data_IF_531458284791
#
_entry.id   IF_531458284791
#
_cell.length_a   1.000
_cell.length_b   1.000
_cell.length_c   1.000
_cell.angle_alpha   90.00
_cell.angle_beta   90.00
_cell.angle_gamma   90.00
#
_symmetry.space_group_name_H-M   'P 1'
#
loop_
_entity.id
_entity.type
_entity.pdbx_description
1 polymer ?
#
# COMPACT_ATOMS: atom_id res chain seq x y z
N UNK A 1 16.23 2.01 48.85
CA UNK A 1 16.54 2.15 47.20
C UNK A 1 16.39 0.64 46.97
N UNK A 2 14.79 0.28 46.84
CA UNK A 2 14.64 -0.86 46.01
C UNK A 2 14.74 -0.99 44.65
N UNK A 3 15.49 -2.21 44.81
CA UNK A 3 16.52 -2.83 43.33
C UNK A 3 15.46 -3.41 42.47
N UNK A 4 14.31 -2.72 41.51
CA UNK A 4 13.80 -3.41 40.80
C UNK A 4 14.57 -4.30 40.14
N UNK A 5 14.61 -5.82 40.29
CA UNK A 5 15.54 -6.84 39.71
C UNK A 5 13.90 -6.70 38.50
N UNK A 6 13.67 -6.34 37.53
CA UNK A 6 13.03 -6.62 36.28
C UNK A 6 13.12 -7.90 35.44
N UNK A 7 12.57 -8.93 36.07
CA UNK A 7 13.48 -10.44 35.22
C UNK A 7 12.41 -10.10 33.64
N UNK A 8 13.32 -9.83 33.25
CA UNK A 8 13.14 -9.84 31.36
C UNK A 8 12.59 -11.38 30.93
N UNK A 9 11.41 -11.74 31.05
CA UNK A 9 10.79 -12.97 30.50
C UNK A 9 11.32 -13.17 29.27
N UNK A 10 11.29 -14.02 28.70
CA UNK A 10 11.65 -14.85 27.35
C UNK A 10 10.86 -14.37 26.25
N UNK A 11 9.54 -13.97 26.47
CA UNK A 11 8.56 -13.26 25.15
C UNK A 11 9.18 -11.94 25.41
N UNK A 12 9.83 -10.76 26.02
CA UNK A 12 9.36 -9.53 25.96
C UNK A 12 11.60 -9.83 25.35
N UNK A 13 12.46 -10.86 25.60
CA UNK A 13 13.61 -11.05 24.60
C UNK A 13 13.03 -11.29 23.06
N UNK A 14 11.92 -12.39 23.04
CA UNK A 14 11.52 -12.28 21.40
C UNK A 14 11.32 -11.01 20.48
N UNK A 15 10.54 -10.31 21.91
CA UNK A 15 9.71 -8.75 21.10
C UNK A 15 10.84 -8.04 21.01
N UNK A 16 11.92 -8.19 21.40
CA UNK A 16 13.19 -7.23 21.49
C UNK A 16 13.67 -7.15 20.54
N UNK A 17 14.25 -8.62 20.34
CA UNK A 17 14.95 -9.08 19.23
C UNK A 17 14.40 -8.78 17.41
N UNK A 18 12.73 -9.13 17.86
CA UNK A 18 12.19 -8.84 16.47
C UNK A 18 12.13 -6.99 15.88
N UNK A 19 11.86 -6.66 17.26
CA UNK A 19 11.79 -4.80 16.99
C UNK A 19 13.25 -4.87 16.37
N UNK A 20 14.56 -4.73 16.67
CA UNK A 20 15.28 -4.37 16.89
C UNK A 20 16.01 -4.75 15.44
N UNK A 21 15.53 -6.25 14.82
CA UNK A 21 16.11 -6.69 13.82
C UNK A 21 15.31 -5.77 12.72
N UNK A 22 13.78 -5.50 12.79
CA UNK A 22 13.37 -4.60 11.99
C UNK A 22 13.69 -3.14 11.91
N UNK A 23 14.43 -2.60 12.91
CA UNK A 23 14.77 -1.69 12.85
C UNK A 23 16.06 -1.36 11.79
N UNK A 24 17.29 -2.62 12.28
CA UNK A 24 18.41 -2.68 11.45
C UNK A 24 17.78 -2.80 9.99
N UNK A 25 16.78 -3.53 9.64
CA UNK A 25 16.29 -3.96 8.21
C UNK A 25 15.97 -2.48 7.68
N UNK A 26 15.19 -1.71 8.51
CA UNK A 26 14.88 -0.26 7.96
C UNK A 26 16.08 0.42 7.39
N UNK A 27 17.17 0.66 8.31
CA UNK A 27 17.93 1.43 8.02
C UNK A 27 18.66 0.82 7.04
N UNK A 28 18.69 -0.50 6.76
CA UNK A 28 19.62 -0.94 5.19
C UNK A 28 19.07 -1.05 4.30
N UNK A 29 17.67 -0.68 4.10
CA UNK A 29 16.57 -0.44 3.01
C UNK A 29 16.83 1.00 3.10
N UNK A 30 17.08 2.08 3.62
CA UNK A 30 17.13 3.32 3.70
C UNK A 30 18.62 3.95 3.35
N UNK A 31 19.95 2.94 3.19
CA UNK A 31 21.30 3.03 2.92
C UNK A 31 20.87 3.17 0.96
N UNK A 32 22.42 4.31 0.39
CA UNK A 32 21.65 4.29 -0.83
C UNK A 32 22.22 3.20 -1.22
N UNK A 33 21.04 2.82 -2.44
CA UNK A 33 21.52 1.21 -2.65
C UNK A 33 22.59 1.93 -4.34
N UNK A 34 23.24 1.57 -4.97
CA UNK A 34 24.41 2.24 -5.46
C UNK A 34 24.12 2.18 -7.48
N UNK A 35 22.87 2.24 -7.70
CA UNK A 35 22.14 2.29 -8.77
C UNK A 35 22.59 3.39 -9.57
N UNK A 36 23.15 3.66 -10.58
CA UNK A 36 23.96 5.02 -11.09
C UNK A 36 22.36 5.49 -11.71
N UNK A 37 22.04 6.76 -11.72
CA UNK A 37 20.73 6.77 -12.82
C UNK A 37 20.96 6.38 -13.96
N UNK A 38 22.21 6.47 -14.67
CA UNK A 38 22.54 6.37 -16.15
C UNK A 38 22.35 5.00 -16.30
N UNK A 39 22.15 4.18 -15.57
CA UNK A 39 22.53 2.74 -16.09
C UNK A 39 20.71 2.63 -16.32
N UNK A 40 20.12 3.35 -16.25
CA UNK A 40 18.65 3.51 -16.57
C UNK A 40 18.79 3.42 -18.17
N UNK A 41 19.78 4.62 -18.64
CA UNK A 41 19.42 4.88 -19.99
C UNK A 41 19.58 4.03 -21.00
N UNK A 42 19.35 4.35 -22.33
CA UNK A 42 19.21 3.68 -23.81
C UNK A 42 20.83 3.52 -23.81
N UNK A 43 20.98 2.01 -24.26
CA UNK A 43 22.41 2.13 -25.07
C UNK A 43 22.89 3.02 -26.12
N UNK A 44 23.74 3.40 -26.12
CA UNK A 44 24.46 4.15 -27.04
C UNK A 44 24.37 3.50 -28.99
N UNK A 45 24.26 4.32 -30.06
CA UNK A 45 24.23 4.04 -31.37
C UNK A 45 24.92 4.71 -32.05
N UNK A 46 25.29 4.29 -33.10
CA UNK A 46 25.34 5.64 -34.46
C UNK A 46 25.00 6.84 -34.03
N UNK A 47 23.98 6.85 -33.78
CA UNK A 47 23.38 8.33 -33.62
C UNK A 47 23.17 9.18 -32.62
N UNK A 48 23.07 8.16 -31.36
CA UNK A 48 23.18 9.04 -30.06
C UNK A 48 24.62 8.41 -29.37
N UNK A 49 25.68 8.93 -28.89
CA UNK A 49 27.07 8.27 -28.62
C UNK A 49 27.34 8.61 -26.88
N UNK A 50 26.87 9.63 -26.52
CA UNK A 50 26.79 10.64 -25.17
C UNK A 50 25.39 10.80 -24.78
N UNK A 51 25.16 11.04 -23.16
CA UNK A 51 23.91 12.04 -22.99
C UNK A 51 24.75 13.07 -21.85
N UNK A 52 23.85 13.89 -21.57
CA UNK A 52 24.37 15.13 -20.83
C UNK A 52 23.54 15.40 -19.93
N UNK A 53 23.66 16.00 -18.70
CA UNK A 53 22.53 15.86 -17.89
C UNK A 53 22.34 17.57 -17.66
N UNK A 54 20.87 18.05 -18.62
CA UNK A 54 20.65 18.80 -18.59
C UNK A 54 19.61 19.75 -17.44
N UNK A 55 19.35 18.89 -16.74
CA UNK A 55 18.39 19.49 -15.74
C UNK A 55 18.16 18.39 -14.60
N UNK A 56 18.01 18.59 -13.12
CA UNK A 56 17.32 17.84 -11.89
C UNK A 56 17.09 18.72 -11.28
N UNK A 57 15.61 18.08 -11.11
CA UNK A 57 15.03 18.62 -9.77
C UNK A 57 14.32 17.59 -8.96
N UNK A 58 14.60 17.87 -7.37
CA UNK A 58 14.47 17.23 -6.42
C UNK A 58 13.16 16.55 -6.06
N UNK A 59 12.91 15.16 -5.75
CA UNK A 59 13.86 14.65 -5.23
C UNK A 59 14.36 13.84 -6.20
N UNK A 60 14.20 13.47 -7.79
CA UNK A 60 14.37 12.71 -8.21
C UNK A 60 13.85 13.02 -10.03
N UNK A 61 13.72 13.73 -10.35
CA UNK A 61 13.46 14.01 -11.51
C UNK A 61 14.67 14.71 -12.81
N UNK A 62 14.62 14.13 -13.57
CA UNK A 62 15.97 14.04 -14.24
C UNK A 62 15.77 14.15 -15.82
N UNK A 63 16.94 15.51 -16.34
CA UNK A 63 16.38 15.36 -17.67
C UNK A 63 17.80 15.75 -18.60
N UNK A 64 18.05 14.48 -19.59
CA UNK A 64 19.19 14.43 -20.31
C UNK A 64 18.97 14.69 -21.58
N UNK A 65 20.45 15.52 -22.28
CA UNK A 65 20.40 15.31 -23.53
C UNK A 65 21.10 14.09 -24.27
N UNK A 66 20.48 13.68 -25.47
CA UNK A 66 21.23 12.46 -26.52
C UNK A 66 22.12 13.77 -27.51
N UNK A 67 23.17 13.09 -27.47
CA UNK A 67 24.41 13.82 -28.12
C UNK A 67 24.79 12.89 -29.34
N UNK A 68 24.76 13.66 -30.12
CA UNK A 68 25.59 12.88 -31.94
C UNK A 68 27.19 13.20 -31.42
N UNK A 69 28.17 12.33 -32.10
CA UNK A 69 29.48 12.51 -32.40
C UNK A 69 29.77 13.60 -32.34
N UNK A 70 29.72 14.78 -33.13
CA UNK A 70 29.94 15.60 -32.70
C UNK A 70 29.25 17.03 -32.03
N UNK A 71 28.72 16.16 -30.89
CA UNK A 71 28.21 17.21 -29.80
C UNK A 71 26.77 17.86 -30.31
N UNK A 72 25.50 17.81 -31.15
CA UNK A 72 24.21 18.36 -31.20
C UNK A 72 24.01 17.24 -30.60
N UNK A 73 22.97 17.86 -30.04
CA UNK A 73 21.75 17.07 -29.34
C UNK A 73 20.70 16.99 -30.07
N UNK A 74 20.67 15.64 -30.23
CA UNK A 74 19.36 14.67 -31.52
C UNK A 74 18.40 14.64 -30.77
N UNK A 75 17.94 14.78 -29.12
CA UNK A 75 16.67 13.85 -28.46
C UNK A 75 17.24 14.18 -27.38
N UNK A 76 16.26 14.12 -26.59
CA UNK A 76 16.13 14.15 -25.22
C UNK A 76 15.70 12.94 -23.89
N UNK A 77 15.83 12.82 -22.77
CA UNK A 77 15.45 11.95 -22.09
C UNK A 77 14.93 12.00 -20.81
N UNK A 78 13.66 12.04 -20.09
CA UNK A 78 13.46 12.14 -19.08
C UNK A 78 12.97 10.86 -18.22
N UNK A 79 13.57 11.32 -17.12
CA UNK A 79 13.36 9.80 -15.79
C UNK A 79 12.69 10.47 -14.89
N UNK A 80 11.48 10.36 -14.23
CA UNK A 80 10.74 10.93 -13.67
C UNK A 80 10.06 10.44 -12.58
N UNK A 81 9.36 10.13 -11.77
CA UNK A 81 9.11 9.33 -10.84
C UNK A 81 7.71 9.68 -10.71
N UNK A 82 7.35 8.35 -10.91
CA UNK A 82 4.95 7.89 -10.66
C UNK A 82 5.17 6.76 -9.05
N UNK A 83 3.86 6.94 -9.13
CA UNK A 83 3.60 6.01 -8.11
C UNK A 83 2.65 5.61 -8.42
N UNK A 84 2.40 4.12 -8.14
CA UNK A 84 1.48 3.18 -8.32
C UNK A 84 1.18 2.36 -6.99
N UNK A 85 0.61 1.47 -7.12
CA UNK A 85 -0.26 0.57 -6.46
C UNK A 85 0.67 -0.31 -5.27
N UNK A 86 1.98 -0.31 -6.10
CA UNK A 86 2.67 -1.54 -5.43
C UNK A 86 4.13 -0.34 -4.63
N UNK A 87 4.12 0.68 -5.15
CA UNK A 87 5.21 1.64 -4.94
C UNK A 87 5.91 2.65 -6.13
N UNK A 88 6.83 2.98 -6.49
CA UNK A 88 7.71 4.15 -6.93
C UNK A 88 7.61 3.27 -8.07
N UNK A 89 7.34 4.09 -9.15
CA UNK A 89 7.62 3.67 -10.60
C UNK A 89 8.38 5.00 -11.23
N UNK A 90 9.65 4.47 -11.33
CA UNK A 90 10.58 5.39 -12.92
C UNK A 90 10.20 5.12 -14.11
N UNK A 91 9.50 6.22 -14.18
CA UNK A 91 9.57 6.27 -16.20
C UNK A 91 10.58 6.86 -16.85
N UNK A 92 10.61 6.12 -17.59
CA UNK A 92 11.61 7.09 -18.67
C UNK A 92 11.10 6.98 -19.81
N UNK A 93 11.13 8.37 -20.79
CA UNK A 93 11.07 8.42 -22.02
C UNK A 93 12.10 8.92 -22.62
N UNK A 94 12.41 8.66 -23.50
CA UNK A 94 13.01 9.13 -25.13
C UNK A 94 12.32 10.19 -25.94
N UNK A 95 13.04 10.80 -25.62
CA UNK A 95 11.82 11.82 -27.23
C UNK A 95 13.16 12.39 -28.20
N UNK A 96 11.92 12.87 -29.23
CA UNK A 96 12.89 13.19 -30.56
C UNK A 96 12.99 15.02 -30.14
N UNK A 97 14.07 15.71 -30.34
CA UNK A 97 14.09 16.80 -31.37
C UNK A 97 12.88 18.09 -30.93
N UNK A 98 11.87 17.83 -31.66
CA UNK A 98 11.30 18.16 -31.83
C UNK A 98 10.02 17.75 -30.36
N UNK A 99 10.30 16.80 -29.49
CA UNK A 99 9.52 16.53 -28.95
C UNK A 99 8.18 15.59 -28.54
N UNK A 100 8.25 14.76 -29.40
CA UNK A 100 7.57 13.59 -29.88
C UNK A 100 8.33 12.63 -28.80
N UNK A 101 7.28 11.86 -28.59
CA UNK A 101 7.66 10.50 -27.47
C UNK A 101 8.09 9.11 -28.60
N UNK A 102 9.42 8.96 -28.75
CA UNK A 102 10.16 7.67 -29.15
C UNK A 102 9.93 6.42 -28.77
N UNK A 103 9.42 6.41 -26.90
CA UNK A 103 9.86 5.40 -26.37
C UNK A 103 9.14 5.59 -25.13
N UNK A 104 8.53 4.69 -24.29
CA UNK A 104 8.54 5.04 -22.63
C UNK A 104 9.08 3.34 -22.27
N UNK A 105 9.43 3.86 -21.46
CA UNK A 105 9.97 2.23 -20.80
C UNK A 105 9.48 2.74 -19.04
N UNK A 106 9.58 2.02 -18.05
CA UNK A 106 9.57 1.82 -16.51
C UNK A 106 10.51 0.90 -15.86
N UNK A 107 11.69 1.44 -16.60
CA UNK A 107 13.02 0.60 -15.46
C UNK A 107 13.23 0.05 -14.16
N UNK A 108 12.65 0.99 -13.42
CA UNK A 108 12.33 0.86 -12.09
C UNK A 108 11.10 0.35 -11.74
N UNK A 109 10.42 -0.39 -10.86
CA UNK A 109 8.93 -0.33 -10.35
C UNK A 109 8.73 -1.52 -9.53
N UNK A 110 7.67 -1.03 -8.93
CA UNK A 110 7.47 -1.86 -7.40
C UNK A 110 6.05 -2.52 -7.85
N UNK A 111 5.36 -2.96 -8.90
CA UNK A 111 4.28 -3.57 -8.73
C UNK A 111 3.90 -4.93 -8.78
N UNK A 112 2.59 -5.21 -8.29
CA UNK A 112 3.05 -6.39 -7.91
C UNK A 112 2.14 -7.24 -10.26
N UNK A 113 3.27 -8.27 -9.98
CA UNK A 113 3.48 -8.87 -11.27
C UNK A 113 1.62 -8.97 -12.43
N UNK A 114 1.11 -9.30 -11.50
CA UNK A 114 -0.33 -9.50 -12.11
C UNK A 114 -1.49 -8.21 -12.72
N UNK A 115 -0.85 -7.47 -11.94
CA UNK A 115 -1.04 -5.48 -12.16
C UNK A 115 -0.37 -5.44 -13.32
N UNK A 116 1.15 -5.42 -13.42
CA UNK A 116 1.84 -5.10 -14.31
C UNK A 116 1.53 -5.58 -16.25
N UNK A 117 1.32 -7.11 -15.79
CA UNK A 117 0.99 -7.57 -16.97
C UNK A 117 -0.32 -7.07 -17.68
N UNK A 118 -1.33 -6.54 -16.74
CA UNK A 118 -2.34 -5.96 -17.35
C UNK A 118 -1.97 -4.54 -17.82
N UNK A 119 -1.28 -3.75 -17.65
CA UNK A 119 -0.53 -2.41 -18.30
C UNK A 119 0.01 -3.03 -20.10
N UNK A 120 1.19 -3.88 -20.27
CA UNK A 120 1.67 -4.96 -21.01
C UNK A 120 0.63 -5.66 -21.91
N UNK A 121 -0.22 -5.87 -21.68
CA UNK A 121 -0.92 -7.00 -21.97
C UNK A 121 -2.16 -6.10 -23.00
N UNK A 122 -2.65 -5.09 -22.30
CA UNK A 122 -3.23 -4.00 -22.74
C UNK A 122 -2.63 -2.87 -23.79
N UNK A 123 -1.66 -3.11 -24.01
CA UNK A 123 -1.18 -1.81 -24.75
C UNK A 123 -0.70 -0.56 -24.42
N UNK A 124 -0.57 -0.79 -23.23
CA UNK A 124 -0.72 0.69 -21.94
C UNK A 124 0.59 1.92 -22.65
N UNK A 125 1.65 1.09 -23.23
CA UNK A 125 2.78 2.51 -23.07
C UNK A 125 2.35 2.64 -24.82
N UNK A 126 2.12 1.64 -25.42
CA UNK A 126 1.96 2.16 -26.88
C UNK A 126 1.32 3.20 -27.08
N UNK A 127 0.51 3.66 -26.46
CA UNK A 127 -0.91 4.74 -26.51
C UNK A 127 0.14 6.37 -26.71
N UNK A 128 1.03 6.19 -25.89
CA UNK A 128 2.52 7.35 -25.66
C UNK A 128 2.61 7.62 -26.96
N UNK A 129 3.26 6.54 -27.65
CA UNK A 129 4.34 6.68 -28.92
C UNK A 129 4.09 7.47 -30.12
N UNK A 130 4.54 8.18 -30.24
CA UNK A 130 4.14 9.45 -31.41
C UNK A 130 3.64 10.85 -30.79
N UNK A 131 3.24 10.95 -29.92
CA UNK A 131 2.55 12.05 -29.28
C UNK A 131 3.11 12.79 -29.09
N UNK A 132 3.25 13.76 -29.59
CA UNK A 132 4.07 15.14 -29.25
C UNK A 132 3.71 15.97 -27.87
N UNK A 133 4.99 16.65 -27.03
CA UNK A 133 4.88 16.77 -25.67
C UNK A 133 4.03 18.16 -25.45
N UNK A 134 3.74 18.52 -26.41
CA UNK A 134 2.41 19.79 -26.25
C UNK A 134 1.05 19.16 -26.22
N UNK A 135 1.04 17.90 -27.01
CA UNK A 135 -0.38 17.28 -27.09
C UNK A 135 -1.12 16.62 -26.23
N UNK A 136 -2.63 16.25 -26.45
CA UNK A 136 -2.74 15.78 -25.39
C UNK A 136 -2.05 14.17 -24.67
N UNK A 137 -1.87 13.84 -23.90
CA UNK A 137 -1.79 12.75 -22.72
C UNK A 137 -2.41 12.65 -21.79
N UNK A 138 -3.97 13.32 -21.32
CA UNK A 138 -4.29 13.29 -20.15
C UNK A 138 -5.14 12.06 -20.04
N UNK A 139 -4.26 11.00 -18.97
CA UNK A 139 -5.13 9.79 -18.71
C UNK A 139 -6.89 9.86 -18.30
N UNK A 140 -7.22 9.02 -18.94
CA UNK A 140 -9.11 9.29 -19.14
C UNK A 140 -9.47 10.21 -20.32
N UNK A 141 -8.75 10.81 -21.13
CA UNK A 141 -9.31 11.27 -22.13
C UNK A 141 -8.41 10.79 -23.29
N UNK A 142 -7.23 11.24 -22.99
CA UNK A 142 -6.60 10.73 -24.44
C UNK A 142 -5.72 9.58 -24.24
N UNK A 143 -5.56 9.22 -23.01
CA UNK A 143 -4.86 7.41 -22.81
C UNK A 143 -5.61 6.77 -22.02
N UNK A 144 -6.16 5.63 -22.63
CA UNK A 144 -6.97 5.17 -21.79
C UNK A 144 -6.59 4.23 -20.93
N UNK A 145 -7.53 4.28 -19.60
CA UNK A 145 -7.17 3.26 -18.62
C UNK A 145 -7.15 2.10 -18.71
N UNK A 146 -6.07 1.06 -17.67
CA UNK A 146 -6.43 -0.25 -18.01
C UNK A 146 -7.26 -0.57 -16.65
N UNK A 147 -7.95 -0.97 -16.93
CA UNK A 147 -9.66 -1.55 -16.01
C UNK A 147 -9.10 -2.95 -14.99
N UNK A 148 -8.74 -2.50 -13.46
CA UNK A 148 -8.67 -3.01 -12.86
C UNK A 148 -7.36 -2.54 -12.59
N UNK A 149 -6.49 -2.00 -12.91
CA UNK A 149 -4.89 -1.71 -12.73
C UNK A 149 -4.93 -0.20 -12.78
N UNK A 150 -6.25 0.76 -12.48
CA UNK A 150 -6.09 1.54 -12.57
C UNK A 150 -5.22 3.00 -12.07
N UNK A 151 -4.75 2.29 -10.39
CA UNK A 151 -3.80 3.17 -9.62
C UNK A 151 -2.47 2.75 -10.35
N UNK A 152 -1.62 1.51 -10.97
CA UNK A 152 -1.04 1.34 -11.71
C UNK A 152 -0.68 2.36 -13.02
N UNK A 153 -2.08 2.54 -13.48
CA UNK A 153 -1.84 3.65 -14.63
C UNK A 153 -1.84 5.21 -14.20
N UNK A 154 -2.33 4.91 -13.50
CA UNK A 154 -2.30 6.42 -12.88
C UNK A 154 -0.79 7.07 -12.54
N UNK A 155 0.01 6.06 -11.85
CA UNK A 155 1.33 6.44 -11.44
C UNK A 155 2.12 6.68 -12.68
N UNK A 156 2.39 5.76 -13.38
CA UNK A 156 2.95 6.08 -15.12
C UNK A 156 2.71 7.19 -15.63
N UNK A 157 0.97 7.64 -15.72
CA UNK A 157 0.40 8.85 -16.12
C UNK A 157 1.66 9.97 -15.29
N UNK A 158 1.51 9.94 -14.47
CA UNK A 158 1.97 10.88 -13.26
C UNK A 158 3.47 11.07 -13.25
N UNK A 159 4.27 9.73 -13.79
CA UNK A 159 5.60 9.99 -14.26
C UNK A 159 5.54 11.01 -15.66
N UNK A 160 4.80 10.46 -16.67
CA UNK A 160 4.84 11.12 -17.92
C UNK A 160 4.02 12.61 -17.77
N UNK A 161 3.69 12.89 -17.02
CA UNK A 161 2.95 14.50 -16.75
C UNK A 161 4.45 15.09 -16.26
N UNK A 162 5.69 14.72 -15.51
CA UNK A 162 6.74 15.21 -14.72
C UNK A 162 7.75 15.31 -16.06
N UNK A 163 7.73 14.14 -16.82
CA UNK A 163 8.63 14.22 -17.56
C UNK A 163 8.78 14.90 -19.08
N UNK A 164 6.93 15.22 -19.61
CA UNK A 164 6.50 16.21 -20.25
C UNK A 164 6.68 17.93 -19.54
N UNK A 165 6.66 18.37 -18.43
CA UNK A 165 6.73 19.71 -17.72
C UNK A 165 8.26 19.24 -17.40
N UNK A 166 9.24 18.50 -17.56
CA UNK A 166 10.39 18.65 -17.66
C UNK A 166 10.95 19.33 -19.15
N UNK A 167 10.77 18.80 -20.49
CA UNK A 167 10.91 18.80 -21.86
C UNK A 167 10.29 19.91 -21.89
N UNK A 168 9.14 20.55 -21.72
CA UNK A 168 8.25 21.99 -21.99
C UNK A 168 8.99 23.06 -21.77
N UNK A 169 9.38 22.66 -20.34
CA UNK A 169 10.63 23.73 -19.53
C UNK A 169 12.37 23.93 -20.61
N UNK A 170 12.59 23.11 -21.01
CA UNK A 170 13.61 23.06 -21.60
C UNK A 170 13.58 23.56 -23.42
N UNK A 171 12.11 22.84 -23.70
CA UNK A 171 12.31 23.83 -25.58
C UNK A 171 11.31 25.19 -25.10
N UNK A 172 11.14 25.72 -24.20
CA UNK A 172 10.66 27.25 -23.85
C UNK A 172 9.49 27.32 -23.86
N UNK A 173 8.81 26.22 -23.96
CA UNK A 173 6.98 26.01 -23.88
C UNK A 173 6.46 25.73 -22.98
N UNK A 174 6.62 25.82 -21.81
CA UNK A 174 6.26 25.98 -20.10
C UNK A 174 4.77 25.10 -19.91
N UNK A 175 4.86 23.61 -20.17
CA UNK A 175 3.86 22.98 -19.58
C UNK A 175 3.67 22.48 -18.87
N UNK A 176 2.87 22.84 -17.24
CA UNK A 176 3.18 22.52 -15.62
C UNK A 176 2.43 20.87 -16.24
N UNK A 177 2.84 20.52 -15.06
CA UNK A 177 2.07 18.74 -14.90
C UNK A 177 0.78 19.76 -14.29
N UNK A 178 -0.78 18.58 -14.66
CA UNK A 178 -2.20 18.97 -14.41
C UNK A 178 -1.86 19.36 -13.08
N UNK A 179 -2.83 20.13 -12.45
CA UNK A 179 -2.94 20.26 -11.34
C UNK A 179 -3.71 19.14 -10.86
N UNK A 180 -3.32 17.93 -9.63
CA UNK A 180 -4.20 17.17 -8.92
C UNK A 180 -5.13 17.60 -8.26
N UNK A 181 -6.69 17.72 -7.97
CA UNK A 181 -7.76 17.95 -7.58
C UNK A 181 -7.62 16.57 -6.77
N UNK A 182 -7.96 16.78 -5.26
CA UNK A 182 -8.60 15.48 -4.59
C UNK A 182 -9.93 15.50 -5.43
N UNK A 183 -9.88 14.12 -5.76
CA UNK A 183 -11.52 13.57 -5.88
C UNK A 183 -12.24 13.04 -5.12
N UNK A 184 -13.20 13.52 -4.62
CA UNK A 184 -14.05 12.61 -3.46
C UNK A 184 -15.36 12.59 -4.25
N UNK A 185 -15.47 11.11 -4.27
CA UNK A 185 -16.84 10.54 -4.72
C UNK A 185 -17.77 9.58 -3.90
N UNK A 186 -18.33 8.51 -4.44
CA UNK A 186 -19.35 7.62 -4.03
C UNK A 186 -19.03 6.96 -2.91
N UNK A 187 -17.80 6.38 -3.19
CA UNK A 187 -16.79 5.26 -2.85
C UNK A 187 -16.57 5.79 -1.27
N UNK A 188 -15.99 6.77 -1.32
CA UNK A 188 -15.18 7.46 0.14
C UNK A 188 -16.51 7.82 0.76
N UNK A 189 -17.45 8.33 0.26
CA UNK A 189 -18.91 8.52 1.40
C UNK A 189 -19.59 6.72 1.63
N UNK A 190 -19.73 5.96 0.89
CA UNK A 190 -19.83 4.35 1.21
C UNK A 190 -19.04 4.04 2.34
N UNK A 191 -17.52 4.31 1.75
CA UNK A 191 -16.68 3.63 2.92
C UNK A 191 -16.69 4.56 4.33
N UNK A 192 -16.67 5.74 4.37
CA UNK A 192 -17.19 6.38 5.42
C UNK A 192 -18.17 6.24 6.53
N UNK A 193 -19.07 6.44 5.60
CA UNK A 193 -20.63 5.37 6.02
C UNK A 193 -20.53 4.22 6.77
N UNK A 194 -20.11 3.41 6.43
CA UNK A 194 -19.46 2.29 6.44
C UNK A 194 -18.98 2.07 7.85
N UNK A 195 -17.95 2.80 7.84
CA UNK A 195 -17.33 2.94 9.01
C UNK A 195 -17.92 3.28 10.48
N UNK A 196 -18.60 4.66 10.00
CA UNK A 196 -19.98 5.23 11.10
C UNK A 196 -20.71 4.54 11.73
N UNK A 197 -20.81 3.45 10.78
CA UNK A 197 -22.31 2.57 10.78
C UNK A 197 -21.79 1.46 11.54
N UNK A 198 -20.41 0.68 11.52
CA UNK A 198 -19.95 -0.01 12.13
C UNK A 198 -19.50 0.68 13.87
N UNK A 199 -19.44 1.72 14.27
CA UNK A 199 -18.61 2.25 15.24
C UNK A 199 -20.59 2.43 16.14
N UNK A 200 -21.15 3.47 14.91
CA UNK A 200 -22.87 3.07 15.88
C UNK A 200 -23.46 1.79 16.17
N UNK A 201 -22.90 1.01 15.27
CA UNK A 201 -24.26 0.04 15.59
C UNK A 201 -23.69 -1.41 16.95
N UNK A 202 -22.31 -1.14 17.13
CA UNK A 202 -21.29 -1.78 17.74
C UNK A 202 -20.94 -0.85 19.24
N UNK A 203 -21.02 0.19 19.35
CA UNK A 203 -21.34 0.87 20.80
C UNK A 203 -22.18 1.32 21.27
N UNK A 204 -23.08 1.62 20.50
CA UNK A 204 -24.03 1.95 21.12
C UNK A 204 -25.08 1.15 21.94
N UNK A 205 -25.73 1.39 22.88
CA UNK A 205 -26.52 -0.01 23.87
C UNK A 205 -28.07 -0.12 23.13
N UNK A 206 -28.17 0.78 22.30
CA UNK A 206 -29.60 0.46 21.74
C UNK A 206 -29.58 -0.17 20.65
N UNK A 207 -28.74 -0.05 20.26
CA UNK A 207 -27.89 -0.96 19.06
C UNK A 207 -27.19 -2.04 19.00
N UNK A 208 -27.00 -2.47 20.11
CA UNK A 208 -26.03 -3.38 20.51
C UNK A 208 -26.48 -4.73 20.88
N UNK A 209 -27.68 -4.86 20.73
CA UNK A 209 -28.88 -6.10 21.04
C UNK A 209 -28.91 -6.81 19.57
N UNK A 210 -29.39 -6.05 18.99
CA UNK A 210 -29.85 -6.30 17.56
C UNK A 210 -28.04 -6.65 16.58
N UNK A 211 -28.23 -8.01 17.15
CA UNK A 211 -26.57 -8.82 16.13
C UNK A 211 -26.83 -8.70 14.31
N UNK A 212 -28.18 -8.64 13.92
CA UNK A 212 -28.60 -8.57 12.37
C UNK A 212 -27.98 -7.25 11.66
N UNK A 213 -27.88 -6.24 12.59
CA UNK A 213 -27.03 -5.06 11.96
C UNK A 213 -25.64 -5.03 12.10
N UNK A 214 -24.57 -5.96 12.63
CA UNK A 214 -23.83 -6.65 11.78
C UNK A 214 -23.77 -7.18 10.62
N UNK A 215 -24.71 -7.71 10.30
CA UNK A 215 -24.65 -8.43 8.79
C UNK A 215 -24.79 -7.46 7.73
N UNK A 216 -25.36 -5.96 8.01
CA UNK A 216 -25.71 -5.14 7.19
C UNK A 216 -24.51 -4.14 6.60
N UNK A 217 -23.94 -4.47 7.75
CA UNK A 217 -22.00 -3.69 7.40
C UNK A 217 -21.25 -4.59 6.90
N UNK A 218 -21.30 -6.09 7.14
CA UNK A 218 -20.90 -7.06 6.52
C UNK A 218 -21.20 -6.80 4.91
N UNK A 219 -22.32 -6.98 4.67
CA UNK A 219 -22.77 -7.44 3.35
C UNK A 219 -22.44 -5.45 2.53
N UNK A 220 -22.22 -4.50 3.05
CA UNK A 220 -22.16 -3.38 2.48
C UNK A 220 -20.47 -3.54 2.03
N UNK A 221 -19.65 -3.93 2.98
CA UNK A 221 -18.15 -4.35 3.18
C UNK A 221 -17.94 -5.28 1.94
N UNK A 222 -18.80 -5.99 1.68
CA UNK A 222 -18.85 -7.09 0.62
C UNK A 222 -19.00 -6.52 -0.77
N UNK A 223 -20.32 -6.21 -0.71
CA UNK A 223 -20.65 -5.66 -1.72
C UNK A 223 -19.55 -4.23 -2.62
N UNK A 224 -19.40 -3.57 -1.69
CA UNK A 224 -18.71 -2.18 -2.20
C UNK A 224 -17.11 -1.99 -1.70
N UNK A 225 -16.80 -2.38 -0.51
CA UNK A 225 -15.25 -2.50 -0.78
C UNK A 225 -14.65 -3.58 -1.10
N UNK A 226 -15.24 -4.93 -1.39
CA UNK A 226 -15.41 -6.23 -2.06
C UNK A 226 -15.70 -6.27 -3.68
N UNK A 227 -17.00 -6.41 -4.21
CA UNK A 227 -16.99 -6.52 -5.86
C UNK A 227 -16.92 -4.87 -6.28
N UNK A 228 -17.58 -4.00 -5.88
CA UNK A 228 -17.66 -2.65 -6.05
C UNK A 228 -16.27 -2.09 -6.85
N UNK A 229 -15.27 -1.63 -5.57
CA UNK A 229 -14.48 -1.19 -5.53
C UNK A 229 -13.17 -2.03 -5.31
N UNK A 230 -13.19 -3.26 -4.92
CA UNK A 230 -12.38 -4.36 -4.93
C UNK A 230 -11.06 -3.94 -4.56
N UNK A 231 -10.78 -2.76 -3.15
CA UNK A 231 -9.76 -2.18 -2.49
C UNK A 231 -10.20 -2.12 -1.29
N UNK A 232 -10.40 -3.55 -0.64
CA UNK A 232 -10.21 -3.42 1.10
C UNK A 232 -8.62 -3.29 1.54
N UNK A 233 -8.56 -3.14 2.58
CA UNK A 233 -7.18 -2.88 3.52
C UNK A 233 -6.26 -4.01 3.28
N UNK A 234 -5.56 -3.62 2.59
CA UNK A 234 -3.88 -4.60 2.44
C UNK A 234 -2.89 -3.93 3.22
N UNK A 235 -2.43 -5.16 3.89
CA UNK A 235 -0.80 -4.84 4.21
C UNK A 235 -0.16 -4.30 3.30
N UNK A 236 -0.05 -4.38 2.18
CA UNK A 236 0.70 -3.24 1.43
C UNK A 236 0.12 -1.44 1.43
N UNK A 237 -0.66 -1.14 1.56
CA UNK A 237 -1.50 -0.03 1.93
C UNK A 237 -1.22 0.43 3.41
N UNK A 238 -0.61 -0.90 4.38
CA UNK A 238 -0.65 -0.12 5.79
C UNK A 238 1.25 0.21 5.95
N UNK A 239 1.96 -0.63 5.23
CA UNK A 239 3.44 -0.76 5.00
C UNK A 239 3.80 0.59 3.99
N UNK A 240 3.27 0.68 3.09
CA UNK A 240 3.41 2.39 2.20
C UNK A 240 3.68 3.37 2.97
N UNK A 241 2.89 3.33 4.03
CA UNK A 241 2.91 4.56 4.77
C UNK A 241 4.12 4.40 5.84
N UNK A 242 4.47 3.48 6.12
CA UNK A 242 5.49 2.81 7.00
C UNK A 242 6.88 3.04 6.60
N UNK A 243 7.12 3.22 5.21
CA UNK A 243 8.04 3.21 4.38
C UNK A 243 8.43 4.28 3.74
N UNK A 244 7.27 5.71 4.09
CA UNK A 244 7.68 6.58 3.45
C UNK A 244 6.74 7.16 1.98
N UNK A 245 6.14 5.86 1.40
CA UNK A 245 5.88 5.75 0.17
C UNK A 245 4.30 5.34 -0.22
N UNK A 246 3.71 6.57 0.69
CA UNK A 246 2.07 6.44 0.45
C UNK A 246 1.65 6.65 -0.90
N UNK A 247 1.22 6.12 -1.92
CA UNK A 247 0.18 6.57 -3.22
C UNK A 247 -0.21 7.96 -3.44
N UNK A 248 -0.11 8.37 -4.29
CA UNK A 248 -0.65 9.98 -4.85
C UNK A 248 -2.11 10.35 -3.99
N UNK A 249 -2.02 11.34 -3.08
CA UNK A 249 -3.60 11.69 -2.66
C UNK A 249 -4.47 12.04 -3.61
N UNK A 250 -4.64 13.13 -4.38
CA UNK A 250 -5.60 13.12 -5.31
C UNK A 250 -6.08 11.94 -5.61
N UNK A 251 -5.82 11.09 -6.19
CA UNK A 251 -5.99 9.91 -7.20
C UNK A 251 -6.25 8.96 -6.03
N UNK A 252 -6.14 8.27 -4.81
CA UNK A 252 -6.06 7.63 -4.09
C UNK A 252 -7.05 8.36 -2.26
N UNK A 253 -7.41 9.15 -1.86
CA UNK A 253 -8.04 9.90 -1.23
C UNK A 253 -8.83 8.35 -0.83
N UNK A 254 -9.94 7.60 -0.87
CA UNK A 254 -10.02 6.35 -0.93
C UNK A 254 -8.87 5.18 0.61
N UNK A 255 -7.61 5.29 -0.32
CA UNK A 255 -7.17 4.69 0.66
C UNK A 255 -6.64 5.38 1.80
N UNK A 256 -6.44 6.50 1.77
CA UNK A 256 -6.22 7.25 2.93
C UNK A 256 -7.37 7.35 4.21
N UNK A 257 -8.66 7.57 3.50
CA UNK A 257 -9.29 7.37 4.71
C UNK A 257 -9.74 6.04 4.75
N UNK A 258 -9.56 4.95 4.39
CA UNK A 258 -9.49 3.46 5.04
C UNK A 258 -8.22 3.60 5.83
N UNK A 259 -6.80 3.71 5.44
CA UNK A 259 -5.75 3.27 6.20
C UNK A 259 -6.23 4.23 7.45
N UNK A 260 -5.87 5.39 7.79
CA UNK A 260 -5.91 6.00 8.62
C UNK A 260 -7.15 6.23 9.75
N UNK A 261 -8.42 5.78 8.88
CA UNK A 261 -9.93 5.70 9.44
C UNK A 261 -9.41 4.24 10.23
N UNK A 262 -9.42 3.21 9.93
CA UNK A 262 -9.23 2.08 10.61
C UNK A 262 -8.03 2.05 11.72
N UNK A 263 -6.70 2.80 11.23
CA UNK A 263 -6.17 2.73 12.18
C UNK A 263 -6.12 3.39 13.50
N UNK A 264 -6.75 5.09 13.21
CA UNK A 264 -7.60 5.66 13.73
C UNK A 264 -8.60 5.24 14.70
N UNK A 265 -9.29 4.79 14.19
CA UNK A 265 -10.66 4.42 14.85
C UNK A 265 -10.08 2.95 16.09
N UNK A 266 -9.08 2.04 15.92
CA UNK A 266 -8.28 1.09 16.70
C UNK A 266 -7.45 1.76 17.79
N UNK A 267 -6.91 2.86 17.35
CA UNK A 267 -5.95 3.86 18.49
C UNK A 267 -7.13 4.73 19.58
N UNK A 268 -8.03 5.22 18.87
CA UNK A 268 -9.43 6.13 19.58
C UNK A 268 -10.22 4.83 20.64
N UNK A 269 -10.17 3.92 19.79
CA UNK A 269 -11.42 2.91 20.54
C UNK A 269 -10.92 1.72 21.18
N UNK A 270 -9.80 1.21 21.04
CA UNK A 270 -8.55 0.11 21.25
C UNK A 270 -9.82 -0.84 21.15
N UNK A 271 -10.56 -1.33 19.76
CA UNK A 271 -11.17 -2.19 19.15
C UNK A 271 -10.95 -2.39 18.06
N UNK A 272 -10.38 -3.57 17.30
CA UNK A 272 -10.74 -3.90 15.57
C UNK A 272 -11.91 -3.59 15.16
N UNK A 273 -12.91 -3.02 14.33
CA UNK A 273 -13.91 -3.13 13.93
C UNK A 273 -14.07 -3.46 12.34
N UNK A 274 -12.70 -2.45 11.73
CA UNK A 274 -12.64 -3.19 10.19
C UNK A 274 -12.59 -4.39 10.37
N UNK A 275 -11.83 -5.55 10.38
CA UNK A 275 -11.73 -7.24 10.57
C UNK A 275 -13.09 -7.71 10.68
N UNK A 276 -13.65 -7.57 11.49
CA UNK A 276 -14.96 -8.14 12.31
C UNK A 276 -16.64 -7.41 11.96
N UNK A 277 -16.39 -6.07 11.07
CA UNK A 277 -17.67 -5.65 10.95
C UNK A 277 -17.56 -5.28 9.12
N UNK A 278 -17.00 -5.05 8.90
CA UNK A 278 -16.87 -4.44 7.57
C UNK A 278 -15.74 -5.03 6.45
N UNK A 279 -15.16 -5.87 7.50
CA UNK A 279 -13.76 -6.52 5.75
C UNK A 279 -14.69 -7.73 5.13
N UNK A 280 -14.28 -7.50 3.78
CA UNK A 280 -15.26 -8.18 2.55
C UNK A 280 -14.96 -9.70 2.82
N UNK A 281 -13.47 -9.84 3.10
CA UNK A 281 -13.04 -11.27 2.88
C UNK A 281 -13.34 -11.95 4.43
N UNK A 282 -13.77 -11.28 5.70
CA UNK A 282 -14.15 -11.70 6.56
C UNK A 282 -15.53 -12.67 6.25
N UNK A 283 -16.23 -11.44 5.36
CA UNK A 283 -17.82 -11.61 5.17
C UNK A 283 -17.71 -13.12 4.34
N UNK A 284 -16.67 -12.89 2.72
CA UNK A 284 -16.28 -14.09 2.65
C UNK A 284 -16.72 -15.64 3.35
N UNK A 285 -15.39 -15.53 4.33
CA UNK A 285 -15.63 -16.70 4.89
C UNK A 285 -16.62 -17.11 5.36
N UNK A 286 -17.43 -16.25 6.15
CA UNK A 286 -18.69 -15.90 7.34
C UNK A 286 -19.68 -17.01 6.35
N UNK A 287 -19.72 -16.40 5.07
CA UNK A 287 -20.68 -17.31 4.16
C UNK A 287 -20.16 -18.90 3.74
N UNK A 288 -19.10 -18.61 3.80
CA UNK A 288 -18.08 -20.14 3.09
C UNK A 288 -18.33 -20.95 4.53
N UNK A 289 -18.29 -20.67 5.23
CA UNK A 289 -18.59 -21.89 6.32
C UNK A 289 -20.00 -21.42 6.99
N UNK A 290 -20.74 -21.16 6.51
CA UNK A 290 -22.30 -21.31 6.66
C UNK A 290 -22.75 -22.41 5.87
N UNK A 291 -22.31 -22.09 4.10
CA UNK A 291 -22.62 -23.20 3.21
C UNK A 291 -22.00 -24.29 3.81
N UNK A 292 -20.86 -24.48 4.39
CA UNK A 292 -20.33 -25.95 4.41
C UNK A 292 -21.26 -26.61 5.93
N UNK A 293 -22.48 -26.43 5.98
CA UNK A 293 -23.37 -26.95 7.09
C UNK A 293 -22.43 -26.34 8.67
N UNK A 294 -21.32 -25.52 8.57
CA UNK A 294 -21.17 -24.89 10.17
C UNK A 294 -20.88 -26.63 11.14
N UNK A 295 -19.82 -27.25 10.64
CA UNK A 295 -19.13 -28.38 10.73
C UNK A 295 -18.42 -27.88 12.14
N UNK A 296 -17.72 -26.72 12.28
CA UNK A 296 -17.22 -26.12 13.44
C UNK A 296 -15.91 -26.69 14.19
N UNK A 297 -15.52 -27.04 12.79
CA UNK A 297 -13.88 -28.03 13.46
C UNK A 297 -13.11 -27.15 14.12
N UNK A 298 -12.65 -27.13 15.26
CA UNK A 298 -11.65 -26.36 15.99
C UNK A 298 -10.39 -27.08 16.67
N UNK A 299 -8.99 -26.23 16.50
CA UNK A 299 -7.78 -26.90 16.65
C UNK A 299 -7.47 -26.93 17.85
N UNK A 300 -7.45 -28.50 18.61
CA UNK A 300 -6.78 -28.11 20.07
C UNK A 300 -6.17 -26.91 20.57
N UNK A 301 -6.24 -26.29 21.55
CA UNK A 301 -6.00 -25.28 22.68
C UNK A 301 -4.24 -24.91 22.38
N UNK A 302 -3.19 -26.05 22.62
CA UNK A 302 -2.05 -25.79 21.84
C UNK A 302 -1.81 -25.62 20.77
N UNK A 303 -2.70 -26.15 19.56
CA UNK A 303 -2.47 -26.26 18.36
C UNK A 303 -3.26 -24.77 17.82
N UNK A 304 -4.31 -24.40 18.68
CA UNK A 304 -4.71 -22.73 18.13
C UNK A 304 -3.89 -21.82 18.57
N UNK A 305 -3.22 -22.07 19.81
CA UNK A 305 -2.19 -20.86 19.99
C UNK A 305 -1.00 -20.94 18.97
N UNK A 306 -0.38 -22.16 18.75
CA UNK A 306 0.40 -21.74 18.16
C UNK A 306 0.03 -21.35 16.52
N UNK A 307 -1.02 -21.97 15.56
CA UNK A 307 -1.98 -21.05 14.51
C UNK A 307 -1.70 -19.81 14.80
N UNK A 308 -2.65 -19.17 16.29
CA UNK A 308 -2.74 -17.88 15.92
C UNK A 308 -1.49 -16.73 16.14
N UNK A 309 -0.45 -17.52 16.15
CA UNK A 309 1.00 -16.48 16.40
C UNK A 309 1.88 -16.66 14.92
N UNK A 310 0.85 -17.46 14.00
CA UNK A 310 1.97 -17.41 12.73
C UNK A 310 1.64 -16.28 12.26
N UNK A 311 0.10 -15.86 11.95
CA UNK A 311 0.39 -14.69 12.08
C UNK A 311 1.27 -13.49 12.29
N UNK A 312 1.84 -13.45 13.14
CA UNK A 312 2.93 -12.72 13.63
C UNK A 312 4.38 -12.47 13.09
N UNK A 313 4.60 -13.86 13.49
CA UNK A 313 5.81 -14.50 12.25
C UNK A 313 5.35 -13.96 11.06
N UNK A 314 4.55 -13.98 10.10
CA UNK A 314 4.48 -13.64 8.92
C UNK A 314 4.39 -12.02 8.24
N UNK A 315 3.57 -11.66 9.68
CA UNK A 315 3.75 -9.30 9.74
C UNK A 315 5.26 -9.67 10.05
N UNK A 316 5.82 -10.16 11.01
CA UNK A 316 7.33 -10.06 11.05
C UNK A 316 8.15 -10.00 9.36
N UNK A 317 8.09 -11.34 9.27
CA UNK A 317 8.81 -11.52 7.92
C UNK A 317 8.27 -10.69 6.61
N UNK A 318 6.91 -10.58 6.17
CA UNK A 318 6.62 -9.64 5.60
C UNK A 318 7.49 -8.03 6.05
N UNK A 319 6.86 -7.27 7.22
CA UNK A 319 8.28 -6.21 7.17
C UNK A 319 9.19 -6.08 6.95
N UNK A 320 9.93 -7.21 7.65
CA UNK A 320 11.66 -7.59 7.10
C UNK A 320 11.73 -7.41 5.88
N UNK A 321 10.92 -7.56 4.52
CA UNK A 321 11.49 -8.12 3.44
C UNK A 321 11.06 -6.77 2.65
N UNK A 322 9.98 -5.65 2.94
CA UNK A 322 9.61 -4.66 2.87
C UNK A 322 10.45 -3.98 3.53
N UNK A 323 10.68 -3.88 4.34
CA UNK A 323 11.89 -2.74 5.10
C UNK A 323 13.18 -2.95 4.31
N UNK A 324 13.75 -3.65 4.13
CA UNK A 324 15.16 -3.86 3.36
C UNK A 324 15.09 -3.99 1.98
N UNK A 325 14.44 -3.76 1.31
CA UNK A 325 14.30 -3.81 -0.22
C UNK A 325 13.87 -2.67 -0.53
N UNK A 326 12.36 -1.87 0.68
CA UNK A 326 12.27 -0.60 0.33
C UNK A 326 10.96 -0.43 -0.65
N UNK A 327 10.35 -1.92 -0.83
CA UNK A 327 9.24 -2.04 -1.63
C UNK A 327 8.31 -2.67 -1.18
N UNK A 328 6.35 -1.81 -1.03
CA UNK A 328 5.88 -2.42 -0.44
C UNK A 328 5.35 -3.49 -0.99
N UNK A 329 5.45 -3.73 -2.02
CA UNK A 329 4.31 -5.07 -2.75
C UNK A 329 5.04 -6.90 -2.74
N UNK A 330 6.50 -6.45 -1.43
CA UNK A 330 6.49 -8.21 -1.08
C UNK A 330 5.41 -8.17 -0.26
N UNK A 331 5.06 -7.36 0.56
CA UNK A 331 3.88 -7.65 1.80
C UNK A 331 2.54 -8.23 0.83
N UNK A 332 2.15 -8.22 -0.58
CA UNK A 332 1.19 -9.25 -1.19
C UNK A 332 1.08 -10.50 -1.06
N UNK A 333 0.55 -11.07 0.44
CA UNK A 333 0.21 -12.20 0.66
C UNK A 333 -0.92 -12.31 1.01
N UNK A 334 -1.72 -12.02 0.03
CA UNK A 334 -3.31 -11.89 0.48
C UNK A 334 -4.04 -12.55 -0.39
N UNK A 335 -5.16 -13.12 -0.01
CA UNK A 335 -6.16 -13.94 -0.90
C UNK A 335 -7.39 -12.98 -1.69
N UNK A 336 -7.46 -12.39 -0.89
CA UNK A 336 -8.49 -11.45 -1.17
C UNK A 336 -8.78 -10.48 -2.30
N UNK A 337 -6.87 -9.97 -2.40
CA UNK A 337 -6.76 -9.30 -3.90
C UNK A 337 -7.25 -10.17 -4.91
N UNK A 338 -6.73 -11.38 -5.08
CA UNK A 338 -7.14 -11.81 -6.30
C UNK A 338 -8.84 -12.48 -6.43
N UNK A 339 -9.51 -12.87 -4.96
CA UNK A 339 -10.76 -12.98 -4.92
C UNK A 339 -11.49 -11.58 -5.76
N UNK A 340 -11.27 -10.63 -5.46
CA UNK A 340 -11.95 -9.31 -5.88
C UNK A 340 -11.32 -8.98 -6.95
N UNK A 341 -10.12 -8.50 -7.28
CA UNK A 341 -9.68 -8.47 -8.43
C UNK A 341 -9.84 -9.32 -9.46
N UNK A 342 -10.07 -10.54 -9.47
CA UNK A 342 -9.90 -11.65 -10.20
C UNK A 342 -8.62 -11.79 -11.18
N UNK A 343 -7.60 -11.27 -10.63
CA UNK A 343 -6.30 -11.15 -11.06
C UNK A 343 -5.64 -11.88 -10.10
N UNK A 344 -4.20 -12.74 -10.49
CA UNK A 344 -3.64 -13.38 -9.67
C UNK A 344 -2.61 -14.19 -10.18
N UNK A 345 -1.52 -14.55 -9.77
CA UNK A 345 -0.47 -15.71 -10.53
C UNK A 345 -1.24 -17.22 -9.81
N UNK A 346 -0.65 -17.79 -10.30
CA UNK A 346 -1.26 -19.32 -9.65
C UNK A 346 -0.93 -19.85 -8.30
N UNK A 347 0.42 -19.03 -7.55
CA UNK A 347 0.33 -19.43 -6.65
C UNK A 347 -0.60 -18.06 -5.26
N UNK A 348 -1.61 -17.62 -5.85
CA UNK A 348 -2.26 -16.57 -5.37
C UNK A 348 -4.17 -17.36 -5.32
N UNK A 349 -3.69 -17.85 -6.59
CA UNK A 349 -5.06 -18.75 -6.79
C UNK A 349 -5.25 -20.07 -6.03
N UNK A 350 -3.74 -20.42 -5.65
CA UNK A 350 -3.73 -21.98 -5.21
C UNK A 350 -3.89 -20.93 -3.91
N UNK A 351 -3.49 -19.90 -2.67
CA UNK A 351 -3.68 -19.59 -1.33
C UNK A 351 -5.26 -19.36 -1.40
N UNK A 352 -6.13 -18.28 -2.55
CA UNK A 352 -7.30 -18.07 -2.14
C UNK A 352 -8.34 -20.01 -2.41
N UNK A 353 -7.93 -20.52 -3.21
CA UNK A 353 -8.85 -21.94 -3.34
C UNK A 353 -8.50 -22.54 -1.92
N UNK A 354 -7.38 -22.54 -1.16
CA UNK A 354 -6.71 -23.42 -0.35
C UNK A 354 -7.55 -22.55 0.83
N UNK A 355 -7.78 -21.22 0.85
CA UNK A 355 -7.99 -20.75 2.00
C UNK A 355 -9.60 -20.95 1.74
N UNK A 356 -10.65 -20.82 0.74
CA UNK A 356 -11.94 -21.08 0.75
C UNK A 356 -12.29 -22.61 1.54
N UNK A 357 -11.82 -23.42 0.74
CA UNK A 357 -11.79 -25.14 1.12
C UNK A 357 -11.49 -24.95 2.81
N UNK A 358 -10.36 -24.65 3.34
CA UNK A 358 -10.69 -24.60 4.75
C UNK A 358 -11.90 -23.85 5.32
N UNK A 359 -12.38 -22.55 4.65
CA UNK A 359 -13.37 -21.83 5.28
C UNK A 359 -14.46 -22.79 5.48
N UNK A 360 -14.73 -23.63 4.32
CA UNK A 360 -15.94 -24.52 4.77
C UNK A 360 -15.97 -25.29 5.99
N UNK A 361 -15.00 -25.72 6.18
CA UNK A 361 -14.60 -26.66 7.59
C UNK A 361 -14.52 -25.81 9.18
N UNK A 362 -13.85 -24.87 8.88
CA UNK A 362 -13.27 -23.79 10.46
C UNK A 362 -13.75 -22.73 10.21
N UNK A 363 -14.15 -21.80 11.03
CA UNK A 363 -14.56 -20.48 11.30
C UNK A 363 -13.28 -19.75 11.15
N UNK A 364 -13.26 -19.33 9.81
CA UNK A 364 -12.25 -17.78 9.26
C UNK A 364 -11.03 -18.20 9.66
N UNK A 365 -10.93 -19.28 8.62
CA UNK A 365 -9.46 -19.67 9.37
C UNK A 365 -7.88 -18.76 9.05
N UNK A 366 -8.13 -18.14 7.66
CA UNK A 366 -7.42 -17.08 7.32
C UNK A 366 -7.41 -15.58 8.45
N UNK A 367 -8.44 -15.07 8.65
CA UNK A 367 -8.29 -14.14 9.49
C UNK A 367 -8.03 -14.92 10.80
N UNK A 368 -7.84 -15.52 11.27
CA UNK A 368 -7.84 -16.09 12.64
C UNK A 368 -6.42 -16.33 13.15
N UNK A 369 -5.70 -17.29 11.53
CA UNK A 369 -4.38 -17.71 12.24
C UNK A 369 -3.62 -17.61 10.76
N UNK A 370 -3.57 -16.57 9.69
CA UNK A 370 -2.94 -16.14 9.33
C UNK A 370 -2.63 -14.72 8.40
N UNK A 371 -3.50 -14.02 8.55
CA UNK A 371 -3.64 -12.70 8.19
C UNK A 371 -3.10 -11.95 8.77
N UNK A 372 -1.81 -11.31 8.48
CA UNK A 372 -0.76 -10.10 8.81
C UNK A 372 -1.83 -8.95 9.04
N UNK A 373 -2.69 -8.53 8.22
CA UNK A 373 -4.02 -7.28 8.83
C UNK A 373 -3.91 -7.24 9.80
N UNK A 374 -4.72 -8.39 10.33
CA UNK A 374 -5.26 -8.71 11.72
C UNK A 374 -4.38 -8.44 12.72
N UNK A 375 -3.13 -9.48 12.08
CA UNK A 375 -2.05 -9.35 13.36
C UNK A 375 -1.37 -7.82 13.68
N UNK A 376 -1.07 -6.67 12.65
CA UNK A 376 -1.16 -5.62 12.87
C UNK A 376 -2.14 -4.60 13.99
N UNK A 377 -2.93 -5.02 13.38
CA UNK A 377 -4.46 -4.10 14.27
C UNK A 377 -4.18 -4.74 15.64
N UNK A 378 -4.07 -5.73 16.04
CA UNK A 378 -3.72 -6.61 17.16
C UNK A 378 -2.58 -5.42 18.31
N UNK A 379 -1.84 -5.64 17.16
CA UNK A 379 -0.40 -4.99 17.77
C UNK A 379 -0.60 -3.00 18.25
N UNK A 380 -1.39 -2.56 16.96
CA UNK A 380 -2.20 -1.43 17.42
C UNK A 380 -2.42 -0.94 18.77
N UNK A 381 -3.58 -2.15 19.16
CA UNK A 381 -4.42 -2.62 20.07
C UNK A 381 -3.33 -2.17 21.59
N UNK A 382 -2.46 -2.96 21.13
CA UNK A 382 -1.61 -3.39 22.75
C UNK A 382 -0.61 -2.13 23.02
N UNK A 383 -0.17 -1.00 21.85
CA UNK A 383 0.50 -0.12 21.87
C UNK A 383 0.09 1.09 22.37
N UNK A 384 -1.44 1.30 22.54
CA UNK A 384 -2.53 1.82 22.60
C UNK A 384 -2.37 1.98 24.16
N UNK A 385 -2.83 0.69 24.48
CA UNK A 385 -3.38 -0.15 25.75
C UNK A 385 -1.78 0.14 26.77
N UNK A 386 -0.88 0.03 26.41
CA UNK A 386 0.73 0.31 26.87
C UNK A 386 0.70 1.73 27.33
N UNK A 387 0.25 2.70 26.19
CA UNK A 387 0.90 4.14 26.03
C UNK A 387 -0.13 4.43 27.39
N UNK A 388 -1.49 4.32 27.37
CA UNK A 388 -2.52 4.81 28.23
C UNK A 388 -2.32 4.25 29.83
N UNK A 389 -1.44 3.00 29.24
CA UNK A 389 -1.09 2.64 31.26
C UNK A 389 0.11 3.39 31.57
N UNK A 390 1.05 4.27 30.66
CA UNK A 390 1.94 4.80 30.75
C UNK A 390 1.90 6.23 31.08
N UNK A 391 0.85 6.90 30.60
CA UNK A 391 0.17 8.42 30.87
C UNK A 391 -0.42 8.09 32.27
N UNK A 392 -1.31 7.05 32.52
CA UNK A 392 -1.65 7.08 33.76
C UNK A 392 -0.59 6.87 34.63
N UNK A 393 0.36 6.53 34.49
CA UNK A 393 1.57 6.39 35.45
C UNK A 393 2.53 7.86 35.78
N UNK A 394 2.93 8.15 34.51
CA UNK A 394 3.24 9.64 34.65
C UNK A 394 2.47 10.49 35.19
N UNK A 395 1.31 10.67 35.15
CA UNK A 395 0.25 11.51 35.48
C UNK A 395 0.11 11.31 37.38
N UNK A 396 -0.07 9.80 37.73
CA UNK A 396 0.50 9.96 39.24
C UNK A 396 1.16 10.36 39.63
N UNK A 397 2.42 10.20 38.86
CA UNK A 397 3.91 10.63 39.41
C UNK A 397 3.92 11.90 39.75
N UNK A 398 3.44 12.98 38.31
CA UNK A 398 3.10 14.23 38.08
C UNK A 398 2.63 15.17 39.98
N UNK A 399 1.65 14.05 39.78
CA UNK A 399 0.21 14.72 40.99
C UNK A 399 1.12 14.54 42.04
N UNK A 400 2.04 13.49 42.70
CA UNK A 400 2.80 13.58 43.77
C UNK A 400 3.57 14.14 43.92
N UNK A 401 4.78 14.51 42.57
CA UNK A 401 5.30 15.70 42.91
C UNK A 401 5.16 16.74 43.56
N UNK A 402 4.25 17.22 42.49
CA UNK A 402 3.25 18.34 42.75
C UNK A 402 2.94 18.76 43.98
N UNK A 403 2.65 17.36 45.36
CA UNK A 403 1.93 17.45 46.54
C UNK A 403 3.35 17.35 47.48
N UNK A 404 4.60 16.91 46.96
CA UNK A 404 5.64 17.13 47.82
C UNK A 404 6.62 18.34 47.65
N UNK A 405 6.45 19.05 46.28
CA UNK A 405 6.73 20.53 46.41
C UNK A 405 5.70 21.74 47.03
N UNK A 406 4.65 20.93 47.76
CA UNK A 406 4.03 22.14 48.63
C UNK A 406 3.91 21.51 49.94
N UNK A 407 4.51 20.86 50.40
CA UNK A 407 4.91 20.30 51.84
C UNK A 407 5.69 20.76 52.15
#
# INVERSE_FOLDING_TARGET
>A
MGSMKTTIGIKQIIIGMAVISLLAAFVIGRLPKSTSIESYLPDTSDTVCAYDLAKFEAPSNYLFESLDTAGNTVGYITLTEGRGYGGILLVEIVWSLDGAILSITVPEQQEGNAWWAKLEDHDFFDQYIGRQFDTGLILGDDIDVVSGATISSTGVALGVYQGRALLADELGESYPAPMEIVKFGIGEILLISGLIMTVLFRTFAVFRKRKWLRYITLTLGLGVLGFWLSRPLSLTNIVAWLIGSPPNLPNNLFLYILVLGVVGLVLLTGKNFYCFWLCPFSAVQEVTYRIGGQIGLKPKPKTYKFLRNIRFLLLWAALMLVFWFTNPSLAVFEPWGTLFSQVGGIDQWLLLILTITFSFFIFSPWCFYICPVGAFLDIVIKVRKGGISLWKKLKVFRVKRLAEDKA
#
